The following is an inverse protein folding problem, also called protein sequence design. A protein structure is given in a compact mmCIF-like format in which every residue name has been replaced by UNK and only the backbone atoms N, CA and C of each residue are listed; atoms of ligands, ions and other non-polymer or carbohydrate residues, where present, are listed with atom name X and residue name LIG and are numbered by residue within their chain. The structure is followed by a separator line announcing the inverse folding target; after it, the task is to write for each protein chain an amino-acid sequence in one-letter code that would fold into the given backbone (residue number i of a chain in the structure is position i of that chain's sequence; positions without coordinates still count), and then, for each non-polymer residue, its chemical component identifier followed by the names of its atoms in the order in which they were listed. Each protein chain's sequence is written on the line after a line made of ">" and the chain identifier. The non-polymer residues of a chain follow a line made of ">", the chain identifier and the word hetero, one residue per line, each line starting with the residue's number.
data_IF_694278512497
#
_entry.id   IF_694278512497
#
_cell.length_a   1.000
_cell.length_b   1.000
_cell.length_c   1.000
_cell.angle_alpha   90.00
_cell.angle_beta   90.00
_cell.angle_gamma   90.00
#
_symmetry.space_group_name_H-M   'P 1'
#
loop_
_entity.id
_entity.type
_entity.pdbx_description
1 polymer ?
#
# COMPACT_ATOMS: atom_id res chain seq x y z
N UNK A 1 -11.59 69.50 -38.72
CA UNK A 1 -12.55 68.05 -38.07
C UNK A 1 -11.53 67.27 -37.86
N UNK A 2 -10.80 66.79 -37.12
CA UNK A 2 -9.76 66.14 -36.35
C UNK A 2 -10.06 65.02 -35.54
N UNK A 3 -10.55 63.85 -35.95
CA UNK A 3 -11.06 62.71 -35.37
C UNK A 3 -10.00 61.88 -34.19
N UNK A 4 -10.33 61.99 -33.01
CA UNK A 4 -9.17 61.36 -31.98
C UNK A 4 -9.55 60.26 -32.06
N UNK A 5 -8.46 58.73 -32.37
CA UNK A 5 -8.79 57.77 -32.55
C UNK A 5 -8.17 57.12 -30.89
N UNK A 6 -9.17 56.68 -29.60
CA UNK A 6 -8.70 55.77 -28.87
C UNK A 6 -8.42 54.20 -28.48
N UNK A 7 -7.08 54.32 -28.48
CA UNK A 7 -6.60 53.21 -28.68
C UNK A 7 -6.98 52.96 -27.21
N UNK A 8 -7.63 51.43 -26.82
CA UNK A 8 -7.69 50.91 -25.64
C UNK A 8 -6.73 49.78 -25.31
N UNK A 9 -6.20 49.72 -24.97
CA UNK A 9 -4.94 48.63 -24.20
C UNK A 9 -5.84 47.86 -23.63
N UNK A 10 -6.46 46.85 -24.13
CA UNK A 10 -6.45 45.56 -23.32
C UNK A 10 -5.30 44.88 -22.48
N UNK A 11 -5.48 44.97 -21.29
CA UNK A 11 -4.16 44.38 -20.25
C UNK A 11 -4.88 42.99 -19.78
N UNK A 12 -4.31 42.11 -20.84
CA UNK A 12 -4.90 40.55 -20.38
C UNK A 12 -4.09 39.93 -19.58
N UNK A 13 -4.99 40.04 -17.93
CA UNK A 13 -4.00 39.72 -16.69
C UNK A 13 -3.85 37.58 -17.06
N UNK A 14 -2.82 37.50 -17.15
CA UNK A 14 -2.48 36.05 -17.10
C UNK A 14 -2.24 35.25 -16.11
N UNK A 15 -3.62 35.16 -15.67
CA UNK A 15 -3.95 33.98 -14.28
C UNK A 15 -3.15 32.97 -14.29
N UNK A 16 -2.34 32.74 -13.95
CA UNK A 16 -1.17 31.09 -13.88
C UNK A 16 -1.77 30.92 -12.74
N UNK A 17 -2.45 29.89 -12.92
CA UNK A 17 -3.03 28.37 -12.36
C UNK A 17 -1.78 27.64 -12.15
N UNK A 18 -1.66 28.10 -10.53
CA UNK A 18 -0.64 26.99 -9.60
C UNK A 18 -1.48 25.87 -9.55
N UNK A 19 -1.21 25.28 -10.21
CA UNK A 19 -1.62 23.70 -9.99
C UNK A 19 -0.82 23.32 -8.84
N UNK A 20 -1.74 23.13 -7.96
CA UNK A 20 -1.84 22.31 -6.91
C UNK A 20 -1.61 21.30 -6.99
N UNK A 21 -0.48 20.38 -6.88
CA UNK A 21 0.29 19.01 -7.22
C UNK A 21 -0.64 18.05 -6.13
N UNK A 22 -2.39 17.71 -6.65
CA UNK A 22 -2.57 16.94 -5.91
C UNK A 22 -1.27 15.57 -6.06
N UNK A 23 -0.67 15.46 -4.55
CA UNK A 23 0.42 14.05 -4.27
C UNK A 23 -0.93 13.13 -4.29
N UNK A 24 -1.18 12.18 -5.12
CA UNK A 24 -2.11 11.29 -5.38
C UNK A 24 -1.72 9.95 -4.25
N UNK A 25 -2.32 10.19 -2.46
CA UNK A 25 -1.63 9.07 -2.19
C UNK A 25 -1.90 7.72 -2.82
N UNK A 26 -1.20 7.11 -3.84
CA UNK A 26 -1.20 6.06 -4.71
C UNK A 26 -1.50 5.23 -3.95
N UNK A 27 -2.61 4.64 -3.69
CA UNK A 27 -3.25 3.82 -3.09
C UNK A 27 -2.90 2.09 -3.62
N UNK A 28 -2.14 1.86 -4.47
CA UNK A 28 -1.72 0.76 -5.61
C UNK A 28 -0.43 1.28 -5.87
N UNK A 29 0.60 0.15 -5.82
CA UNK A 29 2.07 -0.10 -6.41
C UNK A 29 2.15 -0.84 -7.53
N UNK A 30 3.11 -0.56 -8.34
CA UNK A 30 3.41 -1.83 -9.54
C UNK A 30 4.94 -2.19 -8.78
N UNK A 31 4.91 -3.74 -8.57
CA UNK A 31 5.79 -4.20 -7.80
C UNK A 31 6.03 -5.84 -8.61
N UNK A 32 6.74 -6.36 -8.42
CA UNK A 32 7.02 -8.12 -8.65
C UNK A 32 6.85 -8.71 -7.57
N UNK A 33 6.17 -10.18 -7.48
CA UNK A 33 6.58 -10.89 -6.90
C UNK A 33 6.99 -12.41 -7.61
N UNK A 34 8.08 -12.68 -7.20
CA UNK A 34 9.04 -13.69 -7.81
C UNK A 34 9.29 -13.40 -9.22
N UNK A 35 9.30 -12.08 -9.53
CA UNK A 35 9.66 -11.63 -11.08
C UNK A 35 7.93 -11.40 -11.53
N UNK A 36 7.35 -11.81 -11.25
CA UNK A 36 5.62 -11.46 -11.83
C UNK A 36 5.30 -10.48 -11.44
N UNK A 37 4.99 -9.54 -12.23
CA UNK A 37 3.95 -7.74 -11.90
C UNK A 37 3.11 -8.14 -11.48
N UNK A 38 2.74 -7.52 -10.25
CA UNK A 38 1.97 -7.04 -9.46
C UNK A 38 1.71 -5.98 -8.49
N UNK A 39 0.38 -5.66 -8.43
CA UNK A 39 -0.64 -4.34 -8.34
C UNK A 39 -1.22 -4.68 -6.47
N UNK A 40 -0.67 -4.52 -5.50
CA UNK A 40 -1.06 -4.66 -4.01
C UNK A 40 -2.05 -3.39 -3.65
N UNK A 41 -3.13 -3.26 -3.22
CA UNK A 41 -3.32 -1.99 -2.62
C UNK A 41 -2.05 -1.42 -1.65
N UNK A 42 -2.14 -0.27 -0.91
CA UNK A 42 -1.25 0.28 -0.04
C UNK A 42 -1.85 0.19 1.14
N UNK A 43 -0.82 -0.13 2.32
CA UNK A 43 -1.26 0.50 3.77
C UNK A 43 -0.20 0.90 4.05
N UNK A 44 0.19 2.66 3.87
CA UNK A 44 1.77 2.72 4.03
C UNK A 44 1.43 3.73 5.61
N UNK A 45 -0.10 4.22 6.20
CA UNK A 45 -0.11 4.81 7.26
C UNK A 45 -0.61 4.31 8.36
N UNK A 46 -0.64 4.35 9.53
CA UNK A 46 -0.84 3.68 10.75
C UNK A 46 -2.73 3.47 10.46
N UNK A 47 -3.16 3.68 10.20
CA UNK A 47 -4.96 3.75 10.11
C UNK A 47 -4.95 3.14 8.99
N UNK A 48 -4.53 2.92 7.98
CA UNK A 48 -4.61 2.26 6.64
C UNK A 48 -4.23 0.40 7.28
N UNK A 49 -2.93 0.51 8.08
CA UNK A 49 -2.51 -0.66 8.66
C UNK A 49 -3.41 -1.31 9.44
N UNK A 50 -3.70 -0.43 10.67
CA UNK A 50 -4.72 -0.88 11.49
C UNK A 50 -6.21 -1.52 11.35
N UNK A 51 -6.50 -0.52 9.87
CA UNK A 51 -7.72 -1.46 9.42
C UNK A 51 -7.61 -2.54 8.28
N UNK A 52 -6.41 -2.82 7.45
CA UNK A 52 -5.89 -3.49 6.59
C UNK A 52 -7.59 -3.77 5.45
N UNK A 53 -7.86 -5.34 5.46
CA UNK A 53 -9.05 -5.90 4.78
C UNK A 53 -9.95 -6.29 5.47
N UNK A 54 -10.19 -5.61 6.72
CA UNK A 54 -11.45 -5.24 7.80
C UNK A 54 -12.76 -5.09 7.26
N UNK A 55 -13.97 -6.12 7.11
CA UNK A 55 -15.09 -5.89 6.74
C UNK A 55 -15.57 -6.04 4.84
N UNK A 56 -13.76 -6.43 4.56
CA UNK A 56 -13.88 -6.49 3.31
C UNK A 56 -14.67 -8.35 3.14
N UNK A 57 -15.26 -8.17 2.03
CA UNK A 57 -15.69 -9.77 1.26
C UNK A 57 -15.27 -10.09 0.13
N UNK A 58 -14.07 -9.26 -0.40
CA UNK A 58 -13.06 -9.37 -1.62
C UNK A 58 -11.89 -9.48 -0.84
N UNK A 59 -10.59 -10.06 -1.11
CA UNK A 59 -9.64 -9.55 -1.18
C UNK A 59 -9.41 -9.07 -2.69
N UNK A 60 -8.48 -8.15 -2.71
CA UNK A 60 -7.61 -7.72 -3.67
C UNK A 60 -6.97 -8.84 -4.57
N UNK A 61 -7.25 -8.71 -6.19
CA UNK A 61 -6.35 -9.44 -6.77
C UNK A 61 -4.52 -9.58 -6.52
N UNK A 62 -4.40 -8.68 -6.16
CA UNK A 62 -2.77 -8.32 -5.84
C UNK A 62 -2.59 -8.35 -4.19
N UNK A 63 -3.92 -8.53 -3.44
CA UNK A 63 -3.40 -8.56 -2.30
C UNK A 63 -3.77 -7.11 -1.72
N UNK A 64 -3.18 -6.67 -0.30
CA UNK A 64 -2.53 -5.56 -0.01
C UNK A 64 -1.07 -5.88 1.05
N UNK A 65 -0.25 -4.89 0.61
CA UNK A 65 0.73 -4.70 1.36
C UNK A 65 0.76 -3.77 1.88
N UNK A 66 1.08 -4.31 3.31
CA UNK A 66 1.64 -3.09 4.36
C UNK A 66 3.43 -2.83 4.48
N UNK A 67 3.43 -1.31 4.83
CA UNK A 67 4.93 -1.04 4.65
C UNK A 67 5.10 -0.57 6.21
N UNK A 68 5.99 -0.82 6.21
CA UNK A 68 6.51 -0.27 7.97
C UNK A 68 7.90 1.02 7.94
N UNK A 69 7.81 1.64 8.14
CA UNK A 69 8.96 2.68 7.92
C UNK A 69 10.36 2.09 8.36
N UNK A 70 9.80 1.60 9.43
CA UNK A 70 11.53 0.95 10.33
C UNK A 70 10.96 -0.70 10.25
N UNK A 71 11.89 -1.63 10.38
CA UNK A 71 11.19 -2.97 10.66
C UNK A 71 11.21 -2.86 11.95
N UNK A 72 9.54 -3.79 11.96
CA UNK A 72 9.35 -4.06 13.17
C UNK A 72 9.05 -5.93 13.26
N UNK A 73 8.63 -5.93 14.45
CA UNK A 73 8.31 -7.30 15.10
C UNK A 73 6.28 -7.46 15.34
N UNK A 74 6.22 -8.61 15.79
CA UNK A 74 4.68 -8.50 16.33
C UNK A 74 3.74 -8.92 14.94
N UNK A 75 2.96 -9.12 15.40
CA UNK A 75 1.82 -9.85 14.03
C UNK A 75 0.50 -9.37 13.93
N UNK A 76 -0.33 -9.98 13.32
CA UNK A 76 -1.36 -9.66 12.54
C UNK A 76 -2.36 -10.44 13.44
N UNK A 77 -3.48 -9.95 13.23
CA UNK A 77 -4.98 -10.48 13.86
C UNK A 77 -5.77 -10.91 12.76
N UNK A 78 -7.08 -11.25 12.58
CA UNK A 78 -8.43 -11.61 11.41
C UNK A 78 -9.49 -10.71 12.47
N UNK A 79 -9.20 -9.95 13.40
CA UNK A 79 -10.69 -9.54 13.89
C UNK A 79 -11.22 -8.58 13.09
N UNK A 80 -12.25 -8.93 12.81
CA UNK A 80 -13.10 -8.27 11.60
C UNK A 80 -12.95 -8.44 10.33
N UNK A 81 -11.97 -9.58 9.97
CA UNK A 81 -11.60 -9.90 8.67
C UNK A 81 -12.73 -10.95 8.21
N UNK A 82 -13.39 -10.97 7.11
CA UNK A 82 -14.51 -11.54 6.75
C UNK A 82 -14.13 -12.96 6.21
N UNK A 83 -12.81 -12.98 5.53
CA UNK A 83 -12.23 -14.24 4.56
C UNK A 83 -10.98 -14.81 4.99
N UNK A 84 -10.94 -15.53 4.92
CA UNK A 84 -9.71 -16.34 5.26
C UNK A 84 -8.47 -16.11 3.91
N UNK A 85 -7.45 -15.71 4.73
CA UNK A 85 -5.98 -14.74 4.53
C UNK A 85 -4.90 -15.69 4.24
N UNK A 86 -4.12 -15.09 3.53
CA UNK A 86 -2.30 -15.68 3.76
C UNK A 86 -1.70 -14.56 3.60
N UNK A 87 -0.69 -14.54 4.71
CA UNK A 87 -0.24 -13.39 4.84
C UNK A 87 1.69 -13.76 4.63
N UNK A 88 2.36 -13.18 4.23
CA UNK A 88 3.40 -13.34 3.91
C UNK A 88 4.34 -11.92 4.14
N UNK A 89 5.66 -12.39 5.09
CA UNK A 89 6.37 -11.70 5.92
C UNK A 89 7.49 -11.05 4.90
N UNK A 90 8.31 -10.29 4.45
CA UNK A 90 9.33 -9.86 4.10
C UNK A 90 10.09 -8.90 4.76
N UNK A 91 11.53 -9.15 4.65
CA UNK A 91 12.04 -8.37 5.30
C UNK A 91 12.39 -7.12 4.06
N UNK A 92 13.71 -6.21 4.86
CA UNK A 92 14.32 -4.50 4.14
C UNK A 92 14.44 -4.98 3.00
N UNK A 93 14.81 -6.22 2.85
CA UNK A 93 15.63 -6.68 1.07
C UNK A 93 14.30 -7.51 0.35
N UNK A 94 13.67 -6.88 0.68
CA UNK A 94 12.40 -8.07 0.35
C UNK A 94 11.98 -9.40 -0.06
N UNK A 95 13.38 -10.51 0.66
CA UNK A 95 13.21 -11.48 0.86
C UNK A 95 12.11 -12.11 2.07
N UNK A 96 11.79 -13.32 1.46
CA UNK A 96 10.59 -14.06 2.56
C UNK A 96 11.49 -14.11 4.00
N UNK A 97 10.57 -13.73 5.14
CA UNK A 97 10.79 -13.91 6.34
C UNK A 97 9.82 -15.58 6.62
N UNK A 98 8.52 -14.81 6.39
CA UNK A 98 7.47 -16.15 6.64
C UNK A 98 6.48 -16.04 6.01
N UNK A 99 5.50 -17.39 6.16
CA UNK A 99 4.34 -17.42 5.39
C UNK A 99 3.56 -18.07 6.28
N UNK A 100 2.09 -17.66 6.29
CA UNK A 100 1.07 -18.08 7.36
C UNK A 100 -0.69 -18.36 6.77
N UNK A 101 -1.35 -19.27 6.77
CA UNK A 101 -2.64 -19.25 6.76
C UNK A 101 -3.17 -18.52 8.20
N UNK A 102 -3.96 -17.72 7.67
CA UNK A 102 -4.85 -16.80 8.40
C UNK A 102 -6.93 -16.88 8.22
N UNK A 103 -7.25 -18.01 9.84
CA UNK A 103 -8.60 -17.79 9.19
C UNK A 103 -9.64 -16.41 10.26
N UNK A 104 -10.43 -16.13 9.81
CA UNK A 104 -11.34 -15.33 10.43
C UNK A 104 -11.24 -15.20 12.19
N UNK A 105 -11.51 -14.08 13.19
CA UNK A 105 -11.81 -14.43 14.11
C UNK A 105 -12.95 -14.06 14.49
N UNK A 106 -13.71 -15.39 15.05
CA UNK A 106 -15.43 -15.12 15.44
C UNK A 106 -15.30 -14.47 16.81
N UNK A 107 -14.40 -14.95 17.57
CA UNK A 107 -14.69 -14.55 19.12
C UNK A 107 -13.40 -14.32 19.74
N UNK A 108 -13.30 -13.10 20.73
CA UNK A 108 -11.91 -12.68 21.03
C UNK A 108 -11.62 -13.61 22.39
N UNK A 109 -10.38 -13.55 22.61
CA UNK A 109 -9.02 -13.09 22.01
C UNK A 109 -8.76 -13.59 20.69
N UNK A 110 -8.51 -13.26 19.81
CA UNK A 110 -8.27 -13.20 18.46
C UNK A 110 -6.88 -13.87 18.63
N UNK A 111 -6.22 -14.85 17.60
CA UNK A 111 -5.13 -15.17 17.47
C UNK A 111 -4.49 -14.14 16.78
N UNK A 112 -2.80 -14.28 16.79
CA UNK A 112 -2.34 -13.44 16.91
C UNK A 112 -1.15 -14.37 15.87
N UNK A 113 -0.78 -13.78 14.54
CA UNK A 113 0.10 -14.34 13.42
C UNK A 113 1.34 -14.16 13.35
N UNK A 114 2.07 -14.16 14.39
CA UNK A 114 3.93 -13.45 14.39
C UNK A 114 4.36 -14.30 13.60
N UNK A 115 5.31 -13.83 12.87
CA UNK A 115 6.60 -14.09 11.89
C UNK A 115 7.80 -14.68 12.79
N UNK A 116 7.59 -14.30 14.38
CA UNK A 116 8.70 -14.32 15.06
C UNK A 116 9.77 -14.17 14.57
N UNK A 117 9.33 -13.08 13.91
CA UNK A 117 11.04 -12.32 13.52
C UNK A 117 11.03 -10.93 12.54
N UNK A 118 11.74 -10.29 12.58
CA UNK A 118 11.63 -8.48 12.04
C UNK A 118 11.61 -8.53 10.69
N UNK A 119 10.35 -7.78 10.14
CA UNK A 119 10.00 -7.94 8.40
C UNK A 119 9.74 -6.29 8.63
N UNK A 120 9.61 -5.73 7.25
CA UNK A 120 9.86 -4.49 6.61
C UNK A 120 8.43 -4.10 5.99
N UNK A 121 7.72 -5.59 5.56
CA UNK A 121 6.48 -5.73 4.27
C UNK A 121 5.67 -7.42 5.03
N UNK A 122 3.96 -6.46 5.02
CA UNK A 122 3.86 -7.98 5.12
C UNK A 122 2.65 -7.74 3.94
N UNK A 123 2.20 -8.92 3.23
CA UNK A 123 1.37 -8.95 2.24
C UNK A 123 0.27 -9.68 2.61
N UNK A 124 -0.78 -9.41 2.53
CA UNK A 124 -2.12 -10.19 2.47
C UNK A 124 -2.47 -10.35 1.09
N UNK A 125 -2.39 -11.80 1.04
CA UNK A 125 -3.43 -12.56 0.00
C UNK A 125 -4.50 -13.09 0.22
N UNK A 126 -5.15 -13.54 -0.75
CA UNK A 126 -6.40 -14.47 -0.58
C UNK A 126 -5.79 -15.67 -0.14
N UNK A 127 -6.39 -16.55 0.67
CA UNK A 127 -6.33 -17.84 0.96
C UNK A 127 -6.58 -18.31 -0.19
N UNK A 128 -5.41 -19.97 -0.26
CA UNK A 128 -4.85 -20.37 -1.01
C UNK A 128 -4.39 -19.73 -2.36
N UNK A 129 -3.89 -18.80 -2.05
CA UNK A 129 -2.76 -18.04 -3.12
C UNK A 129 -1.49 -19.21 -3.17
N UNK A 130 -1.62 -19.57 -4.57
CA UNK A 130 -0.60 -20.64 -4.94
C UNK A 130 1.16 -19.75 -5.64
N UNK A 131 0.95 -18.62 -5.46
CA UNK A 131 2.57 -17.77 -5.69
C UNK A 131 3.25 -18.26 -4.34
N UNK A 132 4.64 -18.51 -4.87
CA UNK A 132 5.69 -18.88 -4.13
C UNK A 132 5.94 -18.01 -2.92
N UNK A 133 5.83 -16.31 -3.39
CA UNK A 133 6.43 -15.43 -2.96
C UNK A 133 7.51 -15.47 -1.97
N UNK A 134 8.56 -15.88 -2.23
CA UNK A 134 9.89 -15.68 -1.84
C UNK A 134 10.25 -14.17 -1.98
N UNK A 135 10.34 -13.52 -2.91
CA UNK A 135 11.41 -12.45 -3.03
C UNK A 135 9.70 -10.88 -3.82
N UNK A 136 9.89 -10.07 -2.71
CA UNK A 136 9.15 -9.32 -3.39
C UNK A 136 10.26 -7.98 -3.81
N UNK A 137 9.49 -7.17 -4.82
CA UNK A 137 10.88 -5.94 -5.38
C UNK A 137 10.18 -5.45 -6.80
N UNK A 138 11.09 -4.41 -7.22
CA UNK A 138 12.68 -4.54 -6.84
C UNK A 138 12.95 -3.44 -6.04
N UNK A 139 13.85 -3.52 -5.70
CA UNK A 139 14.54 -2.84 -4.25
C UNK A 139 14.53 -1.48 -4.53
N UNK A 140 14.59 -0.77 -5.41
CA UNK A 140 14.21 0.98 -5.91
C UNK A 140 12.62 1.17 -5.20
N UNK A 141 11.65 0.53 -5.83
CA UNK A 141 10.47 0.46 -5.36
C UNK A 141 9.98 0.29 -4.04
N UNK A 142 10.74 -0.69 -3.65
CA UNK A 142 10.41 -1.16 -2.38
C UNK A 142 11.28 -0.01 -1.53
N UNK A 143 12.05 0.99 -1.91
CA UNK A 143 12.97 1.96 -0.77
C UNK A 143 12.01 3.12 -0.77
N UNK A 144 11.28 3.41 -2.07
CA UNK A 144 10.49 4.49 -2.42
C UNK A 144 9.41 3.91 -1.16
N UNK A 145 8.39 2.99 -1.14
CA UNK A 145 7.45 2.73 -0.76
C UNK A 145 8.07 2.94 0.70
N UNK A 146 9.09 2.38 1.18
CA UNK A 146 9.30 2.83 2.71
C UNK A 146 9.70 4.47 3.39
N UNK A 147 9.66 5.39 1.94
CA UNK A 147 9.83 6.82 2.60
C UNK A 147 8.65 7.01 2.45
N UNK A 148 7.83 6.74 1.99
CA UNK A 148 6.22 7.18 1.72
C UNK A 148 5.16 6.48 2.98
N UNK A 149 6.19 5.43 3.58
CA UNK A 149 5.36 4.91 4.89
C UNK A 149 5.23 6.31 6.27
N UNK A 150 5.02 5.90 7.43
CA UNK A 150 4.10 6.43 8.59
C UNK A 150 5.04 5.59 9.47
#
# INVERSE_FOLDING_TARGET
>A
MRALLIAVVALALLAGSAGAGSGGDSTVARLRLDGVAVRPELALTSERRARGLMNRRKVPADGMLFVFRQSTSGGFWMKNTLVPLTIVFFDASGKRVRRMSMVPCREDPCAIYDPGRRYRFALELRAGDRRPARKLGPLPALRHLIRQAE
#
